data_IF_325175542814
#
_entry.id   IF_325175542814
#
_cell.length_a   1.000
_cell.length_b   1.000
_cell.length_c   1.000
_cell.angle_alpha   90.00
_cell.angle_beta   90.00
_cell.angle_gamma   90.00
#
_symmetry.space_group_name_H-M   'P 1'
#
loop_
_entity.id
_entity.type
_entity.pdbx_description
1 polymer ?
#
# COMPACT_ATOMS: atom_id res chain seq x y z
N UNK A 1 -7.73 -27.92 50.92
CA UNK A 1 -8.18 -26.51 50.47
C UNK A 1 -6.69 -26.05 50.19
N UNK A 2 -6.18 -25.74 49.14
CA UNK A 2 -5.10 -24.84 48.69
C UNK A 2 -5.14 -23.79 48.58
N UNK A 3 -4.93 -22.68 49.47
CA UNK A 3 -4.61 -21.34 49.03
C UNK A 3 -3.83 -20.69 49.09
N UNK A 4 -3.12 -20.83 47.76
CA UNK A 4 -2.09 -20.04 47.90
C UNK A 4 -1.83 -19.08 46.00
N UNK A 5 -3.05 -18.31 46.53
CA UNK A 5 -3.20 -16.80 45.70
C UNK A 5 -2.12 -15.95 46.54
N UNK A 6 -0.68 -16.44 45.68
CA UNK A 6 -0.16 -15.02 45.97
C UNK A 6 -0.42 -13.43 45.66
N UNK A 7 -1.08 -13.30 45.09
CA UNK A 7 -1.89 -12.10 44.93
C UNK A 7 -3.44 -11.91 44.92
N UNK A 8 -3.78 -11.62 46.29
CA UNK A 8 -5.14 -11.63 46.61
C UNK A 8 -6.32 -10.24 46.01
N UNK A 9 -5.24 -9.37 45.71
CA UNK A 9 -5.82 -7.75 45.17
C UNK A 9 -5.52 -7.76 43.97
N UNK A 10 -4.76 -8.34 43.21
CA UNK A 10 -4.49 -8.44 41.71
C UNK A 10 -3.77 -6.92 41.00
N UNK A 11 -3.11 -6.22 42.17
CA UNK A 11 -2.80 -4.90 42.06
C UNK A 11 -1.26 -4.91 41.41
N UNK A 12 -0.82 -5.49 40.34
CA UNK A 12 0.25 -4.99 40.18
C UNK A 12 1.37 -3.69 39.68
N UNK A 13 2.18 -3.64 40.42
CA UNK A 13 2.77 -2.09 40.33
C UNK A 13 3.31 -1.23 39.72
N UNK A 14 2.93 -1.95 37.83
CA UNK A 14 3.06 -1.56 36.86
C UNK A 14 1.78 -0.85 36.07
N UNK A 15 1.82 0.40 35.94
CA UNK A 15 0.69 0.68 35.24
C UNK A 15 0.17 -0.16 33.92
N UNK A 16 -0.57 -1.20 33.47
CA UNK A 16 -0.43 -2.48 33.12
C UNK A 16 -1.56 -1.40 31.72
N UNK A 17 -1.34 -1.19 30.70
CA UNK A 17 -2.77 -0.87 29.52
C UNK A 17 -4.11 -1.89 30.00
N UNK A 18 -5.16 -1.18 30.44
CA UNK A 18 -6.66 -1.27 30.53
C UNK A 18 -6.22 -2.72 29.60
N UNK A 19 -7.16 -4.10 29.95
CA UNK A 19 -7.54 -5.13 28.85
C UNK A 19 -8.23 -4.47 27.74
N UNK A 20 -9.47 -3.93 28.16
CA UNK A 20 -10.27 -3.80 27.05
C UNK A 20 -10.38 -2.26 26.77
N UNK A 21 -8.59 -1.87 26.30
CA UNK A 21 -8.27 -0.32 25.34
C UNK A 21 -8.90 -0.51 24.42
N UNK A 22 -9.20 0.43 23.81
CA UNK A 22 -9.97 0.40 22.71
C UNK A 22 -8.93 0.61 21.36
N UNK A 23 -7.99 1.48 21.81
CA UNK A 23 -6.99 1.69 21.09
C UNK A 23 -5.91 0.43 20.47
N UNK A 24 -5.67 -0.33 21.41
CA UNK A 24 -4.84 -1.06 21.18
C UNK A 24 -5.69 -2.52 20.77
N UNK A 25 -7.09 -2.83 20.75
CA UNK A 25 -7.80 -3.74 20.41
C UNK A 25 -7.99 -3.27 18.59
N UNK A 26 -7.96 -1.84 18.36
CA UNK A 26 -8.06 -1.63 17.15
C UNK A 26 -6.85 -1.78 16.40
N UNK A 27 -5.83 -1.26 16.80
CA UNK A 27 -4.48 -1.32 16.39
C UNK A 27 -4.24 -2.79 16.39
N UNK A 28 -4.38 -3.92 17.21
CA UNK A 28 -4.62 -5.69 16.59
C UNK A 28 -5.13 -5.85 15.89
N UNK A 29 -6.42 -5.37 15.19
CA UNK A 29 -7.22 -5.63 14.17
C UNK A 29 -6.18 -5.17 13.33
N UNK A 30 -5.93 -4.30 12.95
CA UNK A 30 -5.39 -3.39 12.20
C UNK A 30 -4.03 -3.64 11.33
N UNK A 31 -3.29 -4.64 12.22
CA UNK A 31 -2.08 -4.85 12.02
C UNK A 31 -2.04 -6.55 11.30
N UNK A 32 -3.28 -7.20 12.20
CA UNK A 32 -3.75 -8.37 11.26
C UNK A 32 -4.37 -8.14 10.47
N UNK A 33 -4.97 -7.29 9.63
CA UNK A 33 -5.61 -7.05 8.36
C UNK A 33 -4.54 -7.03 7.44
N UNK A 34 -3.72 -6.36 8.31
CA UNK A 34 -2.31 -5.66 7.23
C UNK A 34 -1.17 -6.72 6.88
N UNK A 35 -1.57 -8.18 7.78
CA UNK A 35 -0.75 -9.19 7.69
C UNK A 35 0.32 -9.51 8.72
N UNK A 36 0.32 -8.43 9.96
CA UNK A 36 1.42 -8.67 10.47
C UNK A 36 0.83 -9.65 11.59
N UNK A 37 1.54 -11.11 11.53
CA UNK A 37 1.11 -11.84 12.03
C UNK A 37 1.75 -12.67 13.42
N UNK A 38 3.03 -11.81 13.75
CA UNK A 38 3.80 -11.76 14.65
C UNK A 38 3.73 -11.29 16.09
N UNK A 39 3.62 -11.60 17.05
CA UNK A 39 3.45 -11.12 18.43
C UNK A 39 4.77 -10.41 18.66
N UNK A 40 5.24 -10.53 18.80
CA UNK A 40 6.46 -10.09 18.79
C UNK A 40 7.02 -8.16 17.98
N UNK A 41 6.35 -8.39 16.44
CA UNK A 41 6.32 -7.43 15.76
C UNK A 41 5.28 -6.63 16.33
N UNK A 42 3.94 -7.22 16.70
CA UNK A 42 2.86 -6.22 16.94
C UNK A 42 3.12 -5.39 18.42
N UNK A 43 3.86 -5.86 18.88
CA UNK A 43 4.72 -5.51 20.26
C UNK A 43 5.71 -4.59 19.99
N UNK A 44 6.57 -4.43 19.27
CA UNK A 44 7.00 -3.37 18.94
C UNK A 44 6.41 -1.86 18.09
N UNK A 45 5.64 -2.47 17.11
CA UNK A 45 4.53 -1.34 16.34
C UNK A 45 3.82 -0.94 17.37
N UNK A 46 2.94 -1.31 18.41
CA UNK A 46 2.24 -0.71 19.79
C UNK A 46 3.04 0.41 20.16
N UNK A 47 4.30 -0.04 20.56
CA UNK A 47 5.58 0.87 21.26
C UNK A 47 5.61 2.04 20.47
N UNK A 48 6.00 1.75 18.56
CA UNK A 48 6.84 3.11 18.56
C UNK A 48 5.87 3.73 17.69
N UNK A 49 3.93 3.03 17.51
CA UNK A 49 2.75 4.12 16.80
C UNK A 49 2.18 4.58 18.32
N UNK A 50 2.29 3.93 19.70
CA UNK A 50 1.02 4.56 20.66
C UNK A 50 1.71 4.25 21.56
N UNK A 51 3.42 4.67 21.80
CA UNK A 51 4.28 4.45 22.98
C UNK A 51 3.87 3.46 24.08
N UNK A 52 2.36 2.53 23.74
CA UNK A 52 1.77 1.12 24.87
C UNK A 52 3.22 0.51 24.57
N UNK A 53 3.76 -0.58 25.82
CA UNK A 53 4.48 -1.62 25.86
C UNK A 53 3.35 -2.79 26.17
N UNK A 54 3.28 -3.76 25.58
CA UNK A 54 3.10 -5.05 26.16
C UNK A 54 3.59 -6.45 25.67
N UNK A 55 3.31 -7.37 26.69
CA UNK A 55 4.04 -8.51 26.61
C UNK A 55 3.52 -9.02 25.24
N UNK A 56 4.32 -10.29 24.25
CA UNK A 56 3.79 -11.04 23.52
C UNK A 56 2.58 -11.41 24.05
N UNK A 57 2.92 -12.19 25.45
CA UNK A 57 1.17 -13.18 25.92
C UNK A 57 -0.33 -12.14 26.03
N UNK A 58 0.42 -10.77 26.19
CA UNK A 58 -0.97 -10.46 26.40
C UNK A 58 -1.19 -10.19 24.92
N UNK A 59 -0.54 -9.75 23.84
CA UNK A 59 -1.04 -9.77 22.75
C UNK A 59 -1.58 -10.87 22.32
N UNK A 60 -1.36 -12.14 22.64
CA UNK A 60 -1.67 -13.45 22.03
C UNK A 60 -2.80 -13.81 22.81
N UNK A 61 -3.41 -13.40 23.62
CA UNK A 61 -4.43 -13.38 24.69
C UNK A 61 -5.33 -12.44 24.13
N UNK A 62 -4.96 -11.30 23.61
CA UNK A 62 -6.17 -10.16 23.28
C UNK A 62 -6.27 -11.01 21.75
N UNK A 63 -5.55 -11.31 21.20
CA UNK A 63 -5.75 -11.75 19.69
C UNK A 63 -6.81 -12.67 19.91
N UNK A 64 -6.66 -13.83 20.90
CA UNK A 64 -7.93 -15.07 20.90
C UNK A 64 -9.31 -14.11 21.22
N UNK A 65 -9.40 -13.46 22.28
CA UNK A 65 -10.68 -12.37 22.85
C UNK A 65 -11.41 -11.64 21.64
N UNK A 66 -10.79 -11.18 20.80
CA UNK A 66 -10.82 -10.30 19.63
C UNK A 66 -11.36 -11.45 18.56
N UNK A 67 -11.49 -13.31 18.13
CA UNK A 67 -11.36 -14.16 17.62
C UNK A 67 -10.06 -13.58 16.01
N UNK A 68 -9.15 -13.00 16.66
CA UNK A 68 -8.38 -12.88 15.39
C UNK A 68 -7.13 -13.74 15.20
N UNK A 69 -7.70 -15.35 14.17
CA UNK A 69 -7.01 -16.10 14.33
C UNK A 69 -5.95 -16.24 12.63
N UNK A 70 -4.52 -16.74 13.15
CA UNK A 70 -3.89 -17.44 12.10
C UNK A 70 -4.57 -18.57 11.13
N UNK A 71 -4.53 -18.32 9.98
CA UNK A 71 -4.57 -19.34 9.04
C UNK A 71 -3.99 -20.50 9.13
N UNK A 72 -3.27 -21.10 10.12
CA UNK A 72 -3.05 -22.24 10.83
C UNK A 72 -3.54 -22.55 11.92
N UNK A 73 -3.87 -21.93 12.48
CA UNK A 73 -4.66 -22.00 14.14
C UNK A 73 -5.64 -23.08 13.83
N UNK A 74 -5.56 -23.95 14.57
CA UNK A 74 -6.47 -24.73 14.62
C UNK A 74 -8.04 -24.82 15.01
N UNK A 75 -8.56 -23.22 15.60
CA UNK A 75 -9.59 -22.83 15.67
C UNK A 75 -10.04 -22.23 14.49
N UNK A 76 -9.32 -22.02 13.55
CA UNK A 76 -9.47 -21.57 12.34
C UNK A 76 -9.89 -22.23 11.54
N UNK A 77 -8.65 -23.95 10.94
CA UNK A 77 -9.39 -24.95 10.38
C UNK A 77 -10.81 -25.19 10.74
N UNK A 78 -11.54 -25.39 12.08
CA UNK A 78 -12.45 -25.91 12.02
C UNK A 78 -13.81 -24.85 11.98
N UNK A 79 -13.21 -23.56 12.14
CA UNK A 79 -14.24 -22.55 12.00
C UNK A 79 -14.62 -22.58 10.63
N UNK A 80 -13.63 -22.76 9.77
CA UNK A 80 -14.00 -22.07 7.78
C UNK A 80 -13.69 -23.71 7.40
N UNK A 81 -15.03 -23.97 6.82
CA UNK A 81 -14.91 -25.13 6.06
C UNK A 81 -14.50 -24.94 4.29
N UNK A 82 -14.44 -26.34 4.07
CA UNK A 82 -13.53 -25.96 2.63
C UNK A 82 -14.54 -24.74 1.80
N UNK A 83 -15.90 -25.21 1.29
CA UNK A 83 -16.54 -24.28 1.00
C UNK A 83 -17.12 -22.79 1.38
N UNK A 84 -16.50 -22.69 2.60
CA UNK A 84 -16.39 -21.26 2.99
C UNK A 84 -14.99 -20.65 2.50
N UNK A 85 -14.31 -21.56 2.71
CA UNK A 85 -12.70 -20.79 2.01
C UNK A 85 -13.24 -20.51 0.38
N UNK A 86 -13.83 -21.49 -0.47
CA UNK A 86 -14.30 -21.43 -1.76
C UNK A 86 -15.05 -19.89 -1.96
N UNK A 87 -16.11 -19.49 -1.11
CA UNK A 87 -16.56 -18.88 -1.63
C UNK A 87 -16.33 -17.46 -0.88
N UNK A 88 -14.87 -17.31 0.03
CA UNK A 88 -14.05 -16.16 0.14
C UNK A 88 -13.44 -16.03 -1.02
N UNK A 89 -12.44 -16.67 -1.61
CA UNK A 89 -11.76 -16.74 -2.80
C UNK A 89 -12.64 -16.24 -4.08
N UNK A 90 -13.64 -16.51 -4.17
CA UNK A 90 -14.81 -16.29 -5.74
C UNK A 90 -15.06 -14.94 -5.14
N UNK A 91 -15.52 -14.34 -4.17
CA UNK A 91 -15.97 -12.75 -3.87
C UNK A 91 -14.77 -12.12 -3.90
N UNK A 92 -13.82 -12.52 -3.48
CA UNK A 92 -12.74 -11.50 -4.11
C UNK A 92 -12.35 -11.61 -5.36
N UNK A 93 -12.17 -12.53 -6.51
CA UNK A 93 -11.59 -12.59 -7.59
C UNK A 93 -13.27 -12.13 -8.33
N UNK A 94 -13.82 -12.35 -8.00
CA UNK A 94 -15.27 -11.22 -8.48
C UNK A 94 -15.06 -9.41 -8.31
N UNK A 95 -14.36 -9.05 -7.55
CA UNK A 95 -13.75 -7.56 -7.10
C UNK A 95 -12.58 -7.30 -8.20
N UNK A 96 -12.08 -7.96 -8.94
CA UNK A 96 -11.22 -8.23 -10.48
C UNK A 96 -11.70 -8.31 -11.22
N UNK A 97 -12.68 -7.60 -12.04
CA UNK A 97 -12.64 -7.72 -13.51
C UNK A 97 -11.58 -8.19 -14.39
N UNK A 98 -10.83 -7.37 -14.22
CA UNK A 98 -9.06 -7.36 -15.01
C UNK A 98 -8.72 -8.81 -15.13
N UNK A 99 -8.83 -9.71 -13.96
CA UNK A 99 -8.34 -10.87 -13.87
C UNK A 99 -6.80 -10.76 -13.60
N UNK A 100 -5.91 -9.98 -13.37
CA UNK A 100 -4.94 -9.21 -13.16
C UNK A 100 -4.19 -9.99 -11.99
N UNK A 101 -4.93 -10.04 -10.75
CA UNK A 101 -4.78 -10.15 -9.47
C UNK A 101 -4.13 -11.15 -9.11
N UNK A 102 -2.84 -11.78 -8.44
CA UNK A 102 -1.93 -12.81 -8.63
C UNK A 102 -2.57 -13.40 -7.14
N UNK A 103 -2.21 -14.66 -6.75
CA UNK A 103 -1.99 -15.44 -5.84
C UNK A 103 -2.06 -14.92 -4.30
N UNK A 104 -0.58 -13.86 -4.64
CA UNK A 104 -0.15 -13.29 -3.32
C UNK A 104 -1.52 -11.79 -2.82
N UNK A 105 -1.70 -11.46 -4.05
CA UNK A 105 -2.63 -9.88 -3.88
C UNK A 105 -4.19 -10.54 -3.60
N UNK A 106 -5.02 -11.80 -4.11
CA UNK A 106 -5.85 -12.53 -3.33
C UNK A 106 -5.81 -12.29 -1.95
N UNK A 107 -4.72 -13.16 -1.67
CA UNK A 107 -5.06 -13.34 -0.25
C UNK A 107 -4.55 -12.17 0.74
N UNK A 108 -3.61 -11.30 0.16
CA UNK A 108 -3.78 -9.91 1.03
C UNK A 108 -4.91 -9.18 1.40
N UNK A 109 -5.75 -8.84 -0.24
CA UNK A 109 -6.76 -8.74 0.00
C UNK A 109 -7.73 -8.94 0.68
N UNK A 110 -7.92 -10.67 1.01
CA UNK A 110 -9.08 -11.48 1.78
C UNK A 110 -8.52 -10.75 3.64
N UNK A 111 -6.84 -10.87 3.38
CA UNK A 111 -7.09 -10.41 5.26
C UNK A 111 -7.05 -8.98 5.48
N UNK A 112 -6.96 -7.70 4.28
CA UNK A 112 -6.97 -6.78 4.44
C UNK A 112 -8.68 -6.43 4.86
N UNK A 113 -9.59 -7.23 4.13
CA UNK A 113 -10.85 -6.67 3.65
C UNK A 113 -11.71 -7.36 5.19
N UNK A 114 -11.23 -8.71 5.28
CA UNK A 114 -12.08 -9.01 6.31
C UNK A 114 -11.65 -9.83 7.40
N UNK A 115 -10.52 -9.66 7.12
CA UNK A 115 -9.43 -10.19 8.52
C UNK A 115 -9.43 -11.41 8.53
N UNK A 116 -9.64 -12.27 7.58
CA UNK A 116 -9.55 -13.65 7.30
C UNK A 116 -8.09 -14.05 6.60
N UNK A 117 -7.12 -15.08 7.77
CA UNK A 117 -6.00 -15.28 6.50
C UNK A 117 -6.10 -17.14 6.39
N UNK A 118 -6.42 -16.99 5.12
CA UNK A 118 -6.27 -17.85 4.64
C UNK A 118 -4.84 -18.95 4.20
N UNK A 119 -4.78 -20.38 3.77
CA UNK A 119 -3.49 -20.52 3.58
C UNK A 119 -3.30 -20.58 2.16
N UNK A 120 -1.46 -20.69 1.47
CA UNK A 120 -1.55 -19.77 -0.05
C UNK A 120 -2.18 -21.40 -0.89
N UNK A 121 -1.89 -22.55 0.11
CA UNK A 121 -2.37 -23.81 -0.67
C UNK A 121 -3.91 -23.93 -1.51
N UNK A 122 -4.00 -23.39 -0.18
CA UNK A 122 -5.90 -23.64 -0.53
C UNK A 122 -6.54 -22.36 -0.98
N UNK A 123 -5.89 -21.43 -1.21
CA UNK A 123 -6.46 -20.09 -2.26
C UNK A 123 -6.00 -20.80 -3.66
N UNK A 124 -4.17 -21.14 -3.78
CA UNK A 124 -4.08 -21.65 -4.91
C UNK A 124 -5.00 -22.54 -6.06
N UNK A 125 -5.00 -23.58 -4.69
CA UNK A 125 -6.16 -24.71 -5.28
C UNK A 125 -7.46 -24.54 -5.56
N UNK A 126 -8.30 -23.38 -5.15
CA UNK A 126 -9.32 -22.82 -5.41
C UNK A 126 -9.04 -22.36 -6.56
N UNK A 127 -8.36 -20.97 -6.81
CA UNK A 127 -8.15 -20.20 -8.15
C UNK A 127 -7.89 -21.30 -8.86
N UNK A 128 -6.94 -22.10 -8.84
CA UNK A 128 -6.73 -23.01 -10.31
C UNK A 128 -8.04 -23.71 -10.74
N UNK A 129 -8.52 -24.20 -9.76
CA UNK A 129 -10.15 -25.02 -9.96
C UNK A 129 -10.87 -23.95 -10.74
N UNK A 130 -11.11 -22.92 -10.09
CA UNK A 130 -12.51 -22.01 -10.57
C UNK A 130 -11.71 -20.52 -11.73
N UNK A 131 -11.13 -20.77 -11.69
CA UNK A 131 -10.62 -19.30 -12.62
C UNK A 131 -8.75 -19.90 -13.43
N UNK A 132 -9.39 -20.93 -13.89
CA UNK A 132 -7.71 -21.19 -14.68
C UNK A 132 -7.32 -20.42 -15.83
N UNK A 133 -8.06 -19.76 -16.37
CA UNK A 133 -7.73 -18.82 -17.04
C UNK A 133 -6.99 -17.17 -16.69
N UNK A 134 -7.71 -16.90 -15.69
CA UNK A 134 -7.04 -15.87 -14.98
C UNK A 134 -5.55 -16.27 -14.94
N UNK A 135 -5.05 -17.49 -14.25
CA UNK A 135 -3.36 -17.74 -14.10
C UNK A 135 -2.83 -17.87 -15.23
N UNK A 136 -3.43 -18.60 -16.69
CA UNK A 136 -2.62 -18.23 -17.97
C UNK A 136 -2.49 -16.81 -18.21
N UNK A 137 -3.48 -16.24 -18.15
CA UNK A 137 -3.13 -14.83 -18.35
C UNK A 137 -2.02 -13.95 -17.63
N UNK A 138 -1.86 -14.51 -16.05
CA UNK A 138 -0.73 -14.07 -15.65
C UNK A 138 0.94 -14.55 -16.07
N UNK A 139 1.01 -15.23 -16.93
CA UNK A 139 2.34 -16.01 -17.20
C UNK A 139 3.39 -16.25 -16.65
N UNK A 140 2.87 -16.80 -15.70
CA UNK A 140 3.96 -17.15 -14.27
C UNK A 140 5.71 -17.50 -15.24
N UNK A 141 6.11 -17.11 -14.66
CA UNK A 141 7.74 -17.00 -15.12
C UNK A 141 8.18 -16.60 -16.82
N UNK A 142 7.30 -16.11 -17.25
CA UNK A 142 7.59 -15.70 -18.54
C UNK A 142 8.57 -14.66 -18.55
N UNK A 143 8.93 -13.81 -17.82
CA UNK A 143 10.02 -12.64 -17.40
C UNK A 143 10.91 -12.64 -16.59
N UNK A 144 12.18 -13.49 -17.02
CA UNK A 144 13.02 -13.71 -15.72
C UNK A 144 14.03 -12.24 -15.75
N UNK A 145 13.63 -10.81 -14.95
CA UNK A 145 14.15 -9.83 -15.07
C UNK A 145 15.16 -10.17 -13.90
N UNK A 146 16.54 -9.92 -14.27
CA UNK A 146 17.88 -9.68 -13.52
C UNK A 146 17.32 -8.90 -12.81
N UNK A 147 17.54 -9.49 -11.38
CA UNK A 147 17.59 -8.48 -9.95
C UNK A 147 19.02 -8.00 -9.96
N UNK A 148 18.84 -6.93 -9.43
CA UNK A 148 20.27 -6.36 -8.52
C UNK A 148 19.64 -5.29 -7.36
N UNK A 149 20.44 -6.14 -6.30
CA UNK A 149 20.02 -5.64 -4.85
C UNK A 149 20.35 -4.26 -4.71
N UNK A 150 19.39 -3.31 -4.27
CA UNK A 150 19.73 -2.11 -3.78
C UNK A 150 19.67 -1.73 -2.52
N UNK A 151 20.72 -1.21 -2.09
CA UNK A 151 21.28 -1.27 -0.56
C UNK A 151 21.37 0.42 -0.34
N UNK A 152 20.63 0.96 -0.05
CA UNK A 152 20.08 2.05 0.30
C UNK A 152 20.77 2.21 1.73
N UNK A 153 21.76 3.40 2.26
CA UNK A 153 22.21 4.16 3.63
C UNK A 153 20.86 4.27 4.84
N UNK A 154 19.83 4.80 4.15
CA UNK A 154 18.92 4.80 4.91
C UNK A 154 17.49 4.91 4.05
N UNK A 155 15.59 5.46 4.98
CA UNK A 155 14.97 6.00 4.63
C UNK A 155 14.76 7.44 4.47
N UNK A 156 14.42 8.14 3.58
CA UNK A 156 14.55 9.62 2.52
C UNK A 156 16.02 9.58 2.37
N UNK A 157 16.97 8.68 1.77
CA UNK A 157 18.29 9.01 0.80
C UNK A 157 18.15 9.04 -0.26
N UNK A 158 17.07 8.60 -1.20
CA UNK A 158 16.64 8.56 -2.36
C UNK A 158 15.19 8.03 -2.35
N UNK A 159 14.59 9.61 -3.30
CA UNK A 159 13.12 9.59 -3.41
C UNK A 159 13.10 9.71 -4.90
N UNK A 160 12.35 8.57 -5.51
CA UNK A 160 12.19 8.57 -6.80
C UNK A 160 10.47 8.82 -7.26
N UNK A 161 10.53 9.81 -7.87
CA UNK A 161 9.29 10.63 -8.43
C UNK A 161 8.98 9.89 -10.18
N UNK A 162 7.74 9.89 -10.33
CA UNK A 162 7.54 9.82 -11.82
C UNK A 162 5.75 10.22 -12.07
N UNK A 163 5.08 10.30 -13.43
CA UNK A 163 4.18 10.56 -14.02
C UNK A 163 3.50 9.30 -14.42
N UNK A 164 1.89 8.66 -14.36
CA UNK A 164 1.76 7.37 -15.02
C UNK A 164 0.38 7.79 -15.60
N UNK A 165 -0.16 8.03 -16.48
CA UNK A 165 -0.87 7.58 -17.40
C UNK A 165 -2.04 6.61 -17.23
N UNK A 166 -2.12 5.57 -16.77
CA UNK A 166 -3.06 4.61 -17.35
C UNK A 166 -4.25 5.23 -16.99
N UNK A 167 -4.69 6.29 -15.35
CA UNK A 167 -5.86 6.26 -15.40
C UNK A 167 -6.22 7.67 -16.25
N UNK A 168 -4.93 8.42 -17.36
CA UNK A 168 -5.31 9.26 -17.94
C UNK A 168 -6.43 8.93 -19.04
N UNK A 169 -6.88 7.37 -19.76
CA UNK A 169 -7.59 6.91 -20.29
C UNK A 169 -9.25 7.76 -20.00
N UNK A 170 -9.22 7.66 -18.28
CA UNK A 170 -10.43 7.98 -17.70
C UNK A 170 -10.55 9.77 -16.53
N UNK A 171 -9.63 10.29 -17.78
CA UNK A 171 -9.18 11.82 -17.06
C UNK A 171 -8.66 11.92 -15.74
N UNK A 172 -7.86 10.75 -15.16
CA UNK A 172 -7.30 10.99 -13.84
C UNK A 172 -5.79 10.78 -14.29
N UNK A 173 -4.96 12.01 -14.86
CA UNK A 173 -3.25 12.08 -14.49
C UNK A 173 -3.07 11.64 -12.93
N UNK A 174 -1.84 10.68 -12.73
CA UNK A 174 -1.24 10.21 -11.27
C UNK A 174 0.03 11.06 -11.43
N UNK A 175 0.69 11.91 -10.66
CA UNK A 175 2.33 12.01 -10.29
C UNK A 175 2.34 11.15 -8.98
N UNK A 176 3.30 10.96 -8.63
CA UNK A 176 3.83 10.30 -7.38
C UNK A 176 5.22 10.05 -6.65
N UNK A 177 5.60 10.08 -5.39
CA UNK A 177 6.86 9.83 -5.25
C UNK A 177 7.18 8.71 -4.18
N UNK A 178 7.51 8.09 -4.43
CA UNK A 178 8.24 6.61 -3.41
C UNK A 178 9.72 7.00 -2.90
N UNK A 179 9.69 6.69 -1.42
CA UNK A 179 10.70 6.38 -1.17
C UNK A 179 11.84 4.87 -1.63
N UNK A 180 12.99 5.32 -2.10
CA UNK A 180 13.83 4.03 -2.65
C UNK A 180 14.16 2.70 -1.86
N UNK A 181 14.48 3.21 -0.41
CA UNK A 181 14.90 2.46 0.28
C UNK A 181 13.96 1.38 0.99
N UNK A 182 12.74 1.83 1.04
CA UNK A 182 11.50 1.13 1.79
C UNK A 182 10.37 0.86 1.08
N UNK A 183 10.78 1.15 -0.67
CA UNK A 183 9.48 0.97 -1.75
C UNK A 183 7.87 1.70 -0.85
N UNK A 184 8.10 2.60 -0.10
CA UNK A 184 6.99 3.05 0.39
C UNK A 184 6.70 4.36 -0.40
N UNK A 185 5.14 4.84 -0.74
CA UNK A 185 4.73 6.01 -1.25
C UNK A 185 4.87 6.74 -0.12
N UNK A 186 5.59 7.66 -0.63
CA UNK A 186 5.62 8.92 -0.17
C UNK A 186 4.63 9.83 -0.53
N UNK A 187 3.70 10.06 -1.31
CA UNK A 187 2.81 10.72 -1.64
C UNK A 187 2.29 10.27 -3.20
N UNK A 188 0.75 10.26 -3.68
CA UNK A 188 0.68 10.05 -4.94
C UNK A 188 -0.60 10.89 -4.72
N UNK A 189 -0.50 12.02 -6.46
CA UNK A 189 -1.74 12.50 -6.20
C UNK A 189 -2.39 12.85 -7.81
N UNK A 190 -3.96 12.63 -8.17
CA UNK A 190 -4.12 12.89 -9.10
C UNK A 190 -4.05 14.71 -9.46
N UNK A 191 -3.88 14.86 -10.78
CA UNK A 191 -3.40 16.29 -11.22
C UNK A 191 -3.75 16.52 -12.45
N UNK A 192 -4.62 17.61 -12.69
CA UNK A 192 -4.65 18.02 -13.88
C UNK A 192 -4.27 18.15 -15.28
N UNK A 193 -2.85 17.71 -15.23
CA UNK A 193 -1.78 17.50 -15.98
C UNK A 193 -0.19 17.10 -15.40
N UNK A 194 0.35 15.93 -15.78
CA UNK A 194 1.27 15.24 -15.21
C UNK A 194 2.10 15.50 -16.38
N UNK A 195 2.21 16.91 -17.06
CA UNK A 195 3.26 17.59 -18.18
C UNK A 195 3.59 18.40 -17.37
N UNK A 196 2.71 19.09 -16.70
CA UNK A 196 3.52 20.70 -16.05
C UNK A 196 4.24 20.93 -14.79
N UNK A 197 5.28 21.25 -15.23
CA UNK A 197 6.28 21.33 -14.27
C UNK A 197 6.47 22.04 -12.84
N UNK A 198 5.50 22.76 -12.73
CA UNK A 198 5.21 23.89 -12.03
C UNK A 198 4.28 23.27 -10.80
N UNK A 199 3.66 22.26 -11.73
CA UNK A 199 2.82 21.45 -10.55
C UNK A 199 3.71 20.27 -9.65
N UNK A 200 4.45 19.72 -10.59
CA UNK A 200 5.64 18.65 -9.77
C UNK A 200 6.60 19.39 -8.85
N UNK A 201 6.63 20.75 -9.14
CA UNK A 201 7.61 21.72 -8.42
C UNK A 201 6.95 21.13 -7.30
N UNK A 202 5.94 21.83 -7.01
CA UNK A 202 5.24 22.54 -6.01
C UNK A 202 4.36 21.34 -4.79
N UNK A 203 4.41 19.89 -5.96
CA UNK A 203 4.04 18.70 -5.12
C UNK A 203 5.45 18.09 -4.69
N UNK A 204 6.49 18.25 -5.58
CA UNK A 204 7.84 18.23 -3.84
C UNK A 204 7.82 18.94 -2.94
N UNK A 205 7.24 20.20 -3.12
CA UNK A 205 7.69 21.01 -1.77
C UNK A 205 6.61 20.95 -0.74
N UNK A 206 5.46 20.19 -1.33
CA UNK A 206 5.03 19.42 -0.08
C UNK A 206 5.39 18.39 0.59
N UNK A 207 5.89 17.96 -0.17
CA UNK A 207 6.84 16.49 0.71
C UNK A 207 7.74 17.30 1.46
N UNK A 208 8.50 17.85 0.85
CA UNK A 208 9.57 18.67 2.01
C UNK A 208 8.81 19.14 3.31
N UNK A 209 7.58 20.14 3.17
CA UNK A 209 7.07 20.58 4.24
C UNK A 209 6.41 19.49 5.23
N UNK A 210 6.12 18.12 4.20
CA UNK A 210 5.48 16.81 5.18
C UNK A 210 6.40 16.27 6.09
N UNK A 211 7.59 16.07 5.49
CA UNK A 211 8.69 15.53 6.11
C UNK A 211 9.96 16.17 6.81
N UNK A 212 9.45 17.14 6.40
CA UNK A 212 10.16 18.15 6.95
C UNK A 212 11.62 18.65 6.48
N UNK A 213 11.96 17.68 5.43
CA UNK A 213 13.17 17.77 5.31
C UNK A 213 13.30 17.23 3.68
N UNK A 214 14.20 17.43 3.18
CA UNK A 214 15.36 16.87 1.43
C UNK A 214 15.41 15.64 1.62
N UNK A 215 15.49 14.60 0.52
CA UNK A 215 16.04 13.94 0.28
C UNK A 215 17.33 14.01 0.19
N UNK A 216 18.40 13.23 0.16
CA UNK A 216 19.84 13.12 -0.74
C UNK A 216 19.85 13.30 -1.72
N UNK A 217 19.33 12.56 -2.57
CA UNK A 217 18.95 12.59 -3.59
C UNK A 217 17.93 12.29 -4.49
N UNK A 218 17.23 12.77 -5.64
CA UNK A 218 16.16 12.88 -5.93
C UNK A 218 16.06 12.28 -7.50
N UNK A 219 15.22 11.55 -7.77
CA UNK A 219 15.53 10.72 -9.44
C UNK A 219 13.78 10.68 -10.07
N UNK A 220 14.11 11.05 -11.66
CA UNK A 220 13.10 10.89 -12.42
C UNK A 220 13.45 10.56 -13.89
N UNK A 221 12.46 9.91 -14.71
CA UNK A 221 12.82 10.12 -15.58
C UNK A 221 13.07 11.57 -16.60
N UNK A 222 13.49 11.34 -17.65
CA UNK A 222 14.39 12.75 -18.08
C UNK A 222 12.99 13.10 -19.04
N UNK A 223 11.76 13.82 -18.61
CA UNK A 223 10.73 14.54 -19.18
C UNK A 223 11.01 16.07 -19.16
N UNK A 224 10.29 16.76 -19.98
CA UNK A 224 10.50 18.36 -20.12
C UNK A 224 10.08 19.15 -18.79
N UNK A 225 8.80 18.38 -18.29
CA UNK A 225 8.19 18.87 -17.08
C UNK A 225 9.30 18.79 -15.88
N UNK A 226 10.33 18.29 -15.99
CA UNK A 226 10.76 17.76 -14.70
C UNK A 226 12.56 18.91 -14.76
N UNK A 227 12.84 19.56 -15.68
CA UNK A 227 13.56 20.48 -15.48
C UNK A 227 13.99 21.64 -14.56
N UNK A 228 12.49 22.25 -13.95
CA UNK A 228 12.60 23.04 -12.89
C UNK A 228 12.57 22.22 -12.11
N UNK A 229 12.32 21.30 -11.54
CA UNK A 229 12.31 20.19 -10.54
C UNK A 229 13.92 20.40 -10.23
N UNK A 230 14.28 19.39 -11.11
CA UNK A 230 16.33 19.58 -11.55
C UNK A 230 17.00 20.98 -11.14
N UNK A 231 16.18 21.99 -10.94
CA UNK A 231 17.13 22.85 -10.56
C UNK A 231 16.91 23.52 -9.07
N UNK A 232 15.30 23.19 -9.12
CA UNK A 232 14.69 23.34 -7.19
C UNK A 232 15.44 22.45 -6.22
N UNK A 233 15.70 21.49 -6.92
CA UNK A 233 16.40 20.07 -5.57
C UNK A 233 17.80 20.46 -5.71
N UNK A 234 18.70 20.99 -6.93
CA UNK A 234 19.68 21.54 -7.19
C UNK A 234 20.26 22.71 -5.75
N UNK A 235 19.28 23.67 -6.00
CA UNK A 235 19.21 24.98 -5.24
C UNK A 235 19.70 24.79 -3.60
N UNK A 236 18.17 23.96 -3.47
CA UNK A 236 18.11 23.60 -1.78
C UNK A 236 18.92 22.71 -1.67
N UNK A 237 19.53 21.38 -2.04
CA UNK A 237 20.70 20.94 -1.56
C UNK A 237 22.09 21.65 -1.42
N UNK A 238 22.42 22.63 -2.18
CA UNK A 238 23.28 23.56 -2.01
C UNK A 238 23.09 24.69 -0.69
N UNK A 239 21.73 24.76 -0.40
CA UNK A 239 21.51 26.21 0.66
C UNK A 239 21.92 25.09 2.14
N UNK A 240 21.42 24.01 2.03
CA UNK A 240 20.46 23.40 3.06
C UNK A 240 21.67 22.32 3.68
N UNK A 241 22.82 21.80 2.49
CA UNK A 241 23.61 20.77 2.89
C UNK A 241 24.27 20.82 2.38
N UNK A 242 25.28 22.33 1.97
CA UNK A 242 26.75 22.56 1.84
C UNK A 242 27.91 21.21 1.79
N UNK A 243 27.39 20.88 2.97
CA UNK A 243 28.91 20.25 3.20
C UNK A 243 29.11 18.77 2.51
N UNK A 244 27.77 18.63 1.46
CA UNK A 244 27.84 17.23 0.94
C UNK A 244 27.94 17.61 -0.40
N UNK A 245 29.02 17.40 -0.40
CA UNK A 245 29.63 17.61 -2.45
C UNK A 245 28.60 17.42 -3.49
N UNK A 246 27.79 17.57 -4.24
CA UNK A 246 27.15 17.10 -5.92
C UNK A 246 28.10 16.48 -6.37
N UNK A 247 29.42 16.21 -6.74
CA UNK A 247 30.56 15.56 -7.46
C UNK A 247 29.98 14.34 -7.20
N UNK A 248 30.07 14.24 -5.71
CA UNK A 248 30.22 12.71 -4.85
C UNK A 248 28.66 12.51 -5.07
N UNK A 249 27.57 12.85 -4.06
CA UNK A 249 26.56 12.75 -4.30
C UNK A 249 25.03 13.54 -4.88
N UNK A 250 25.15 13.28 -6.17
CA UNK A 250 24.21 14.23 -7.12
C UNK A 250 22.83 14.38 -6.27
N UNK A 251 22.55 15.10 -5.80
CA UNK A 251 21.02 16.11 -5.90
C UNK A 251 20.06 16.01 -6.21
N UNK A 252 20.47 15.64 -7.93
CA UNK A 252 19.04 15.10 -8.84
C UNK A 252 20.20 13.71 -9.57
N UNK A 253 19.14 13.23 -10.32
CA UNK A 253 19.62 11.90 -11.14
C UNK A 253 18.65 11.62 -12.04
N UNK A 254 18.76 11.89 -13.21
CA UNK A 254 17.80 11.35 -14.36
C UNK A 254 18.18 10.03 -14.84
N UNK A 255 17.15 9.20 -14.36
CA UNK A 255 17.56 7.78 -14.91
C UNK A 255 16.47 7.76 -16.27
N UNK A 256 17.36 6.29 -16.83
CA UNK A 256 15.70 5.93 -17.76
C UNK A 256 14.51 4.90 -16.95
N UNK A 257 13.50 5.03 -17.06
CA UNK A 257 12.40 4.32 -17.07
C UNK A 257 12.90 2.75 -16.27
N UNK A 258 13.36 2.17 -17.30
CA UNK A 258 13.71 0.58 -16.44
C UNK A 258 14.78 0.86 -15.52
N UNK A 259 15.17 2.20 -15.28
CA UNK A 259 16.26 2.20 -13.88
C UNK A 259 15.55 2.71 -12.78
N UNK A 260 14.44 3.30 -13.09
CA UNK A 260 13.19 4.28 -11.90
C UNK A 260 12.64 3.20 -11.44
N UNK A 261 13.25 1.76 -11.23
CA UNK A 261 12.69 0.59 -10.66
C UNK A 261 11.65 0.84 -9.08
N UNK A 262 11.70 1.43 -8.31
CA UNK A 262 11.31 1.60 -7.13
C UNK A 262 10.07 2.56 -7.47
N UNK A 263 9.73 3.66 -8.28
CA UNK A 263 8.27 3.79 -8.68
C UNK A 263 7.55 3.20 -9.66
N UNK A 264 8.14 2.71 -10.64
CA UNK A 264 7.88 1.61 -11.61
C UNK A 264 7.37 0.46 -11.06
N UNK A 265 7.39 -0.38 -10.04
CA UNK A 265 7.20 -1.56 -9.16
C UNK A 265 5.95 -0.72 -8.42
N UNK A 266 5.99 0.46 -7.93
CA UNK A 266 4.84 1.07 -7.19
C UNK A 266 3.74 1.23 -7.95
N UNK A 267 3.75 1.05 -9.47
CA UNK A 267 3.00 1.67 -10.38
C UNK A 267 2.24 0.21 -11.58
N UNK A 268 3.49 -0.67 -11.11
CA UNK A 268 2.57 -2.13 -11.19
C UNK A 268 1.98 -2.40 -10.86
N UNK A 269 1.97 -2.06 -9.37
CA UNK A 269 1.15 -2.43 -8.00
C UNK A 269 -0.02 -2.02 -8.17
N UNK A 270 -0.05 -0.24 -8.13
CA UNK A 270 -1.49 0.24 -8.79
C UNK A 270 -2.00 -0.45 -9.77
N UNK A 271 -1.36 -0.27 -10.93
CA UNK A 271 -2.30 -1.08 -12.07
C UNK A 271 -2.89 -2.00 -11.54
N UNK A 272 -2.07 -3.31 -11.18
CA UNK A 272 -2.93 -4.50 -10.98
C UNK A 272 -3.81 -4.61 -10.48
N UNK A 273 -3.79 -4.11 -8.96
CA UNK A 273 -4.54 -3.90 -7.87
C UNK A 273 -5.95 -2.93 -7.96
N UNK A 274 -5.76 -2.11 -8.74
CA UNK A 274 -6.62 -1.09 -8.90
C UNK A 274 -7.17 -0.34 -9.96
N UNK A 275 -5.77 0.21 -11.04
CA UNK A 275 -6.18 0.66 -11.95
C UNK A 275 -6.74 -0.12 -12.95
N UNK A 276 -6.45 -1.15 -13.99
CA UNK A 276 -6.96 -1.88 -14.50
C UNK A 276 -8.66 -2.29 -13.95
N UNK A 277 -9.05 -2.38 -12.99
CA UNK A 277 -10.17 -2.73 -12.85
C UNK A 277 -11.19 -1.19 -12.41
N UNK A 278 -10.68 0.12 -12.06
CA UNK A 278 -10.90 1.14 -12.27
C UNK A 278 -11.39 1.73 -13.30
N UNK A 279 -10.74 1.34 -14.67
CA UNK A 279 -10.72 1.98 -15.80
C UNK A 279 -11.84 1.13 -16.38
N UNK A 280 -11.85 -0.26 -16.44
CA UNK A 280 -13.09 -1.28 -16.43
C UNK A 280 -14.65 -0.95 -15.92
N UNK A 281 -14.61 -0.36 -14.56
CA UNK A 281 -15.91 0.13 -14.06
C UNK A 281 -15.67 1.32 -14.18
N UNK A 282 -15.18 2.01 -15.00
CA UNK A 282 -15.61 3.61 -14.89
C UNK A 282 -16.00 3.10 -16.87
N UNK A 283 -15.61 2.62 -17.58
CA UNK A 283 -16.29 2.05 -18.54
C UNK A 283 -17.38 1.74 -18.89
N UNK A 284 -17.41 1.09 -18.04
CA UNK A 284 -18.88 0.41 -18.34
C UNK A 284 -20.02 1.55 -17.96
N UNK A 285 -20.20 2.93 -17.51
CA UNK A 285 -20.54 3.90 -17.85
C UNK A 285 -22.02 3.77 -16.56
N UNK A 286 -22.66 4.76 -15.91
CA UNK A 286 -23.48 4.45 -15.18
C UNK A 286 -24.59 3.52 -15.70
N UNK A 287 -25.33 3.22 -14.76
CA UNK A 287 -26.88 2.00 -15.25
C UNK A 287 -28.18 2.91 -15.33
N UNK A 288 -27.91 3.99 -15.38
CA UNK A 288 -29.13 5.11 -15.78
C UNK A 288 -28.58 5.84 -17.33
N UNK A 289 -29.84 5.35 -18.45
CA UNK A 289 -29.59 5.77 -19.62
C UNK A 289 -29.67 7.73 -19.97
N UNK A 290 -28.94 8.14 -19.30
CA UNK A 290 -28.71 9.54 -19.23
C UNK A 290 -27.42 9.99 -19.38
N UNK A 291 -26.74 9.49 -19.36
CA UNK A 291 -24.74 9.72 -19.37
C UNK A 291 -25.02 9.88 -21.04
N UNK A 292 -23.82 11.02 -21.21
CA UNK A 292 -23.60 11.36 -22.27
C UNK A 292 -21.92 11.35 -22.91
N UNK A 293 -21.12 10.94 -23.08
CA UNK A 293 -19.63 10.98 -22.68
C UNK A 293 -18.83 12.09 -23.32
N UNK A 294 -19.58 12.55 -24.62
CA UNK A 294 -19.67 13.96 -25.58
C UNK A 294 -19.75 14.86 -25.27
N UNK A 295 -20.97 14.93 -23.92
CA UNK A 295 -21.23 16.25 -23.45
C UNK A 295 -19.94 16.24 -22.49
N UNK A 296 -19.37 17.76 -22.53
CA UNK A 296 -18.37 18.24 -21.40
C UNK A 296 -19.17 18.41 -19.65
N UNK A 297 -20.33 18.61 -19.64
CA UNK A 297 -20.74 18.75 -18.40
C UNK A 297 -20.96 17.59 -17.91
N UNK A 298 -21.88 16.34 -18.36
CA UNK A 298 -21.62 14.93 -18.31
C UNK A 298 -20.05 14.43 -17.92
N UNK A 299 -19.20 14.45 -18.56
CA UNK A 299 -17.95 14.26 -18.47
C UNK A 299 -17.20 14.74 -17.30
N UNK A 300 -17.52 15.94 -16.84
CA UNK A 300 -16.73 17.20 -15.67
C UNK A 300 -17.75 16.36 -14.51
N UNK A 301 -18.83 16.35 -14.59
CA UNK A 301 -19.57 15.76 -13.25
C UNK A 301 -19.30 14.66 -13.10
N UNK A 302 -19.25 13.45 -14.02
CA UNK A 302 -18.43 12.29 -14.15
C UNK A 302 -17.31 12.35 -13.20
N UNK A 303 -15.84 12.99 -13.54
CA UNK A 303 -14.47 12.92 -12.98
C UNK A 303 -14.92 13.73 -11.60
N UNK A 304 -16.01 14.56 -11.54
CA UNK A 304 -15.76 15.12 -10.07
C UNK A 304 -16.53 14.30 -9.08
N UNK A 305 -17.43 13.42 -9.71
CA UNK A 305 -18.26 12.25 -8.45
C UNK A 305 -17.19 11.47 -7.91
N UNK A 306 -16.44 10.90 -9.27
CA UNK A 306 -15.74 9.89 -9.12
C UNK A 306 -14.21 10.42 -8.09
N UNK A 307 -13.87 11.89 -8.48
CA UNK A 307 -12.84 12.42 -7.24
C UNK A 307 -13.39 12.15 -6.03
N UNK A 308 -14.76 13.02 -5.50
CA UNK A 308 -15.37 13.28 -4.68
C UNK A 308 -15.52 11.78 -4.07
N UNK A 309 -16.25 10.33 -4.32
CA UNK A 309 -16.76 9.36 -3.59
C UNK A 309 -15.37 8.88 -3.17
N UNK A 310 -15.78 8.88 -1.55
CA UNK A 310 -14.62 8.57 -0.29
C UNK A 310 -14.07 7.75 -0.93
N UNK A 311 -12.52 7.52 -1.28
CA UNK A 311 -12.17 6.12 -1.12
C UNK A 311 -12.58 5.43 0.55
N UNK A 312 -12.95 4.53 0.40
CA UNK A 312 -13.30 3.39 1.57
C UNK A 312 -11.99 2.74 1.30
N UNK A 313 -11.07 3.63 1.95
CA UNK A 313 -9.87 2.98 2.72
C UNK A 313 -8.75 2.32 1.69
N UNK A 314 -8.39 3.06 0.65
CA UNK A 314 -6.93 3.10 0.28
C UNK A 314 -5.76 3.21 1.26
#
# INVERSE_FOLDING_TARGET
MSSHNRNPTGKNQHSAPKKDDPDILNAIMRYHKDGVASPSQMVSLLQAELGKSLSESSIKRRRLDLGVHSARSGIQKRLLSYQDKTQIVLNQLEKDPSNGQGLSNIKNHIAHDQGIHLLRDDISHIMHTHDPEGFRACEPGAKKIPRTARNPVGIHERWAGDGHDKLYKIGFPIWAVVDNASAKWLNGWVVPSNQMGDIIVYLFLCLVLEYKGIPLQFSTDCGSETTQLYGLVNALREIFFSDCDIAVVRAYEYLRSIHNVAIERSWLRLRVDFGDNAVIEYQKGPPFVNFDAEDPLHLQLSQWLWYRSEPVGI
#
